data_IF_218881501085
#
_entry.id   IF_218881501085
#
_cell.length_a   1.000
_cell.length_b   1.000
_cell.length_c   1.000
_cell.angle_alpha   90.00
_cell.angle_beta   90.00
_cell.angle_gamma   90.00
#
_symmetry.space_group_name_H-M   'P 1'
#
loop_
_entity.id
_entity.type
_entity.pdbx_description
1 polymer ?
#
# COMPACT_ATOMS: atom_id res chain seq x y z
N UNK A 1 16.15 3.63 6.04
CA UNK A 1 15.72 2.68 5.29
C UNK A 1 16.85 1.20 4.94
N UNK A 2 16.64 0.22 5.56
CA UNK A 2 17.78 -1.16 5.43
C UNK A 2 17.49 -1.05 3.71
N UNK A 3 18.01 -0.47 2.74
CA UNK A 3 17.86 -0.91 1.17
C UNK A 3 18.08 -2.30 1.49
N UNK A 4 17.21 -3.26 0.60
CA UNK A 4 17.16 -4.75 -0.07
C UNK A 4 18.80 -5.07 -0.41
N UNK A 5 19.17 -6.39 0.43
CA UNK A 5 20.49 -6.56 0.01
C UNK A 5 20.62 -7.08 -1.24
N UNK A 6 21.27 -6.46 -2.40
CA UNK A 6 21.57 -6.95 -3.64
C UNK A 6 21.25 -8.42 -4.45
N UNK A 7 22.33 -9.51 -3.53
CA UNK A 7 22.10 -10.59 -3.49
C UNK A 7 20.61 -11.31 -3.51
N UNK A 8 19.70 -10.66 -2.31
CA UNK A 8 18.54 -10.78 -1.80
C UNK A 8 17.33 -10.31 -3.22
N UNK A 9 18.09 -9.15 -3.88
CA UNK A 9 17.25 -8.51 -5.18
C UNK A 9 17.45 -9.84 -6.34
N UNK A 10 18.57 -10.14 -6.49
CA UNK A 10 18.70 -10.93 -7.65
C UNK A 10 17.86 -12.15 -7.56
N UNK A 11 18.25 -13.04 -6.19
CA UNK A 11 17.22 -14.28 -5.82
C UNK A 11 16.00 -14.05 -5.80
N UNK A 12 14.88 -12.99 -5.79
CA UNK A 12 13.61 -12.40 -5.81
C UNK A 12 13.11 -11.72 -6.62
N UNK A 13 13.96 -11.65 -8.16
CA UNK A 13 14.46 -11.19 -8.98
C UNK A 13 13.84 -12.69 -10.41
N UNK A 14 14.78 -13.98 -9.97
CA UNK A 14 14.81 -14.98 -10.33
C UNK A 14 13.34 -16.02 -9.95
N UNK A 15 13.13 -16.31 -8.74
CA UNK A 15 11.91 -16.46 -7.84
C UNK A 15 10.84 -15.90 -8.98
N UNK A 16 10.35 -14.88 -9.37
CA UNK A 16 9.08 -13.86 -9.73
C UNK A 16 9.34 -14.50 -11.24
N UNK A 17 10.36 -14.88 -11.90
CA UNK A 17 10.44 -15.04 -12.97
C UNK A 17 9.86 -16.66 -13.29
N UNK A 18 10.25 -17.47 -11.88
CA UNK A 18 9.89 -19.11 -12.22
C UNK A 18 7.94 -18.53 -12.56
N UNK A 19 7.93 -18.15 -11.10
CA UNK A 19 6.50 -17.87 -10.72
C UNK A 19 5.63 -17.58 -11.84
N UNK A 20 6.13 -16.74 -12.98
CA UNK A 20 5.76 -15.99 -13.74
C UNK A 20 5.64 -16.89 -15.16
N UNK A 21 6.32 -18.30 -14.85
CA UNK A 21 6.56 -19.85 -15.67
C UNK A 21 5.48 -20.45 -15.17
N UNK A 22 5.07 -20.19 -14.34
CA UNK A 22 3.98 -21.10 -13.22
C UNK A 22 4.76 -22.26 -12.79
N UNK A 23 5.89 -22.03 -12.63
CA UNK A 23 6.77 -23.21 -11.70
C UNK A 23 7.02 -22.29 -10.04
N UNK A 24 5.93 -22.50 -9.55
CA UNK A 24 5.67 -21.99 -7.94
C UNK A 24 6.00 -22.60 -7.21
N UNK A 25 6.91 -24.10 -6.92
CA UNK A 25 7.58 -24.61 -5.97
C UNK A 25 8.84 -24.05 -5.63
N UNK A 26 9.26 -23.87 -7.38
CA UNK A 26 10.81 -23.32 -7.45
C UNK A 26 10.84 -22.01 -6.74
N UNK A 27 10.07 -21.15 -7.48
CA UNK A 27 9.91 -19.58 -6.88
C UNK A 27 9.68 -19.53 -5.45
N UNK A 28 8.72 -20.37 -5.29
CA UNK A 28 8.94 -20.22 -2.83
C UNK A 28 10.20 -20.66 -2.64
N UNK A 29 10.89 -21.45 -3.12
CA UNK A 29 12.51 -21.70 -2.48
C UNK A 29 13.38 -20.83 -2.79
N UNK A 30 13.58 -19.91 -3.68
CA UNK A 30 13.82 -18.69 -3.90
C UNK A 30 13.92 -17.53 -2.86
N UNK A 31 12.75 -17.40 -3.21
CA UNK A 31 11.86 -16.40 -2.37
C UNK A 31 12.23 -16.49 -0.53
N UNK A 32 12.33 -18.09 -0.20
CA UNK A 32 12.28 -18.27 1.22
C UNK A 32 14.11 -18.03 1.42
N UNK A 33 14.93 -18.75 0.68
CA UNK A 33 16.35 -18.42 0.48
C UNK A 33 16.64 -16.72 0.35
N UNK A 34 15.79 -15.76 -0.49
CA UNK A 34 16.02 -14.48 0.08
C UNK A 34 15.69 -14.10 1.25
N UNK A 35 14.79 -14.40 1.70
CA UNK A 35 14.57 -14.15 3.14
C UNK A 35 15.32 -14.81 4.47
N UNK A 36 16.23 -15.65 4.03
CA UNK A 36 17.12 -16.42 4.96
C UNK A 36 18.84 -15.47 4.82
N UNK A 37 18.47 -14.72 3.00
CA UNK A 37 19.84 -13.99 2.74
C UNK A 37 19.74 -12.38 3.76
N UNK A 38 18.39 -12.10 3.62
CA UNK A 38 17.76 -10.88 3.84
C UNK A 38 16.48 -10.81 4.69
N UNK A 39 16.40 -10.98 6.27
CA UNK A 39 14.93 -11.09 7.00
C UNK A 39 14.20 -9.85 7.05
N UNK A 40 14.90 -8.58 5.97
CA UNK A 40 13.97 -7.55 5.98
C UNK A 40 12.37 -7.71 5.88
N UNK A 41 12.19 -6.54 6.52
CA UNK A 41 10.54 -6.27 6.37
C UNK A 41 10.23 -6.11 4.64
N UNK A 42 10.60 -5.52 4.09
CA UNK A 42 10.91 -5.80 2.31
C UNK A 42 10.43 -6.91 1.91
N UNK A 43 11.61 -7.73 2.34
CA UNK A 43 11.43 -9.42 1.65
C UNK A 43 10.26 -9.97 2.29
N UNK A 44 10.05 -10.02 3.88
CA UNK A 44 8.81 -10.49 4.06
C UNK A 44 7.29 -10.13 3.77
N UNK A 45 7.50 -8.77 2.85
CA UNK A 45 6.16 -8.06 2.47
C UNK A 45 6.07 -8.84 1.02
N UNK A 46 7.20 -8.96 0.07
CA UNK A 46 7.36 -9.65 -1.36
C UNK A 46 6.73 -11.57 -0.87
N UNK A 47 7.24 -11.91 -0.05
CA UNK A 47 6.57 -13.43 0.48
C UNK A 47 4.98 -13.62 0.79
N UNK A 48 4.71 -12.39 1.53
CA UNK A 48 3.42 -12.34 1.97
C UNK A 48 2.58 -12.50 0.83
N UNK A 49 2.92 -11.10 -0.13
CA UNK A 49 2.41 -10.69 -1.48
C UNK A 49 2.24 -12.38 -2.21
N UNK A 50 3.04 -13.14 -2.31
CA UNK A 50 3.82 -14.26 -3.28
C UNK A 50 2.72 -15.14 -2.89
N UNK A 51 2.86 -15.96 -1.73
CA UNK A 51 1.68 -16.72 -0.93
C UNK A 51 0.05 -16.07 -1.26
N UNK A 52 -0.30 -15.04 -0.73
CA UNK A 52 -1.41 -14.70 -0.81
C UNK A 52 -2.10 -14.71 -2.28
N UNK A 53 -1.28 -14.27 -3.45
CA UNK A 53 -1.88 -14.01 -4.71
C UNK A 53 -1.35 -15.08 -5.57
N UNK A 54 -0.36 -15.55 -5.35
CA UNK A 54 0.16 -16.83 -6.54
C UNK A 54 0.57 -17.96 -6.09
N UNK A 55 0.21 -18.30 -4.78
CA UNK A 55 -0.13 -19.90 -4.46
C UNK A 55 -1.24 -19.84 -3.58
N UNK A 56 -2.33 -18.71 -3.92
CA UNK A 56 -3.71 -18.66 -3.32
C UNK A 56 -3.79 -19.11 -1.32
N UNK A 57 -2.69 -19.03 -0.70
CA UNK A 57 -2.37 -19.29 0.78
C UNK A 57 -2.77 -17.55 1.08
N UNK A 58 -3.77 -17.06 1.54
CA UNK A 58 -4.12 -16.03 2.43
C UNK A 58 -4.15 -16.18 3.91
N UNK A 59 -3.91 -17.52 4.51
CA UNK A 59 -3.20 -17.20 5.56
C UNK A 59 -1.63 -17.48 6.26
N UNK A 60 -1.25 -18.01 4.83
CA UNK A 60 0.55 -17.82 5.21
C UNK A 60 0.91 -16.12 4.51
N UNK A 61 -0.50 -15.72 3.52
CA UNK A 61 -0.11 -14.56 3.00
C UNK A 61 -0.05 -13.62 4.25
N UNK A 62 -0.82 -13.14 5.24
CA UNK A 62 -1.37 -12.74 5.81
C UNK A 62 -0.20 -12.59 7.10
N UNK A 63 0.26 -13.86 7.43
CA UNK A 63 1.53 -14.16 8.60
C UNK A 63 2.45 -13.15 7.70
N UNK A 64 3.01 -13.63 6.56
CA UNK A 64 4.27 -13.03 6.39
C UNK A 64 4.04 -11.40 6.35
N UNK A 65 2.88 -10.94 5.83
CA UNK A 65 3.03 -9.48 5.75
C UNK A 65 3.09 -9.09 7.36
N UNK A 66 2.02 -9.49 8.33
CA UNK A 66 1.90 -9.23 9.87
C UNK A 66 3.33 -9.05 9.97
N UNK A 67 4.11 -10.14 9.81
CA UNK A 67 5.41 -10.28 10.34
C UNK A 67 6.33 -9.12 10.13
N UNK A 68 6.68 -9.10 8.93
CA UNK A 68 7.31 -8.31 8.13
C UNK A 68 6.81 -6.17 8.70
N UNK A 69 5.93 -5.94 9.19
CA UNK A 69 5.55 -4.79 10.03
C UNK A 69 5.44 -4.82 11.11
N UNK A 70 5.56 -6.50 11.78
CA UNK A 70 6.36 -6.40 13.32
C UNK A 70 7.61 -6.10 13.54
N UNK A 71 8.47 -6.54 12.55
CA UNK A 71 9.67 -6.07 12.53
C UNK A 71 10.16 -5.01 12.58
N UNK A 72 9.47 -4.05 11.90
CA UNK A 72 10.00 -2.42 12.15
C UNK A 72 8.74 -1.87 11.61
N UNK A 73 7.64 -1.21 13.46
CA UNK A 73 6.53 -1.00 13.54
C UNK A 73 6.70 0.37 12.98
N UNK A 74 7.78 1.28 12.48
CA UNK A 74 7.97 2.75 12.09
C UNK A 74 8.56 2.72 10.67
N UNK A 75 8.30 1.37 9.92
CA UNK A 75 8.69 1.67 8.89
C UNK A 75 7.17 1.82 8.35
N UNK A 76 7.16 2.90 7.30
CA UNK A 76 5.95 3.43 6.60
C UNK A 76 5.70 2.84 5.39
N UNK A 77 7.18 2.01 4.57
CA UNK A 77 6.40 1.25 3.27
C UNK A 77 6.17 -0.05 3.76
N UNK A 78 6.25 -0.79 4.60
CA UNK A 78 5.84 -2.20 5.41
C UNK A 78 4.60 -1.79 5.52
N UNK A 79 4.51 -0.55 6.75
CA UNK A 79 3.02 -0.80 6.88
C UNK A 79 2.34 0.02 5.57
N UNK A 80 2.27 0.77 4.84
CA UNK A 80 1.67 0.87 3.33
C UNK A 80 1.12 -0.93 3.04
N UNK A 81 2.80 -1.29 2.98
CA UNK A 81 2.18 -2.59 1.90
C UNK A 81 1.26 -3.81 2.50
N UNK A 82 0.89 -3.75 3.66
CA UNK A 82 0.12 -4.30 4.67
C UNK A 82 -1.57 -3.34 4.36
N UNK A 83 -1.52 -2.64 4.39
CA UNK A 83 -2.51 -1.66 4.12
C UNK A 83 -3.23 -1.64 2.71
N UNK A 84 -2.16 -2.00 1.96
CA UNK A 84 -2.87 -2.02 0.37
C UNK A 84 -3.39 -3.80 0.08
N UNK A 85 -2.79 -4.81 0.63
CA UNK A 85 -2.83 -6.00 0.64
C UNK A 85 -4.84 -5.84 1.38
N UNK A 86 -4.39 -5.68 2.38
CA UNK A 86 -5.84 -5.93 3.43
C UNK A 86 -7.25 -4.83 2.47
N UNK A 87 -6.63 -4.14 1.51
CA UNK A 87 -7.29 -3.26 0.81
C UNK A 87 -7.67 -4.13 -0.79
N UNK A 88 -6.76 -4.85 -1.05
CA UNK A 88 -6.84 -5.66 -2.44
C UNK A 88 -7.57 -6.94 -1.90
N UNK A 89 -7.49 -7.42 -1.07
CA UNK A 89 -8.67 -8.56 0.06
C UNK A 89 -10.08 -7.86 0.40
N UNK A 90 -10.19 -6.86 0.24
CA UNK A 90 -11.64 -6.37 0.24
C UNK A 90 -11.75 -6.19 2.08
N UNK A 91 -10.90 -6.10 2.83
CA UNK A 91 -11.28 -5.80 4.37
C UNK A 91 -10.80 -4.49 4.47
N UNK A 92 -12.06 -3.73 3.85
CA UNK A 92 -11.61 -2.28 3.63
C UNK A 92 -11.61 -1.51 5.21
N UNK A 93 -11.76 -2.15 6.26
CA UNK A 93 -12.08 -1.39 7.58
C UNK A 93 -10.72 -1.56 8.13
N UNK A 94 -10.22 -2.39 8.33
CA UNK A 94 -8.97 -3.11 8.75
C UNK A 94 -7.94 -1.94 7.92
N UNK A 95 -7.89 -2.48 6.49
CA UNK A 95 -7.10 -1.49 5.48
C UNK A 95 -7.11 0.15 5.87
N UNK A 96 -8.24 0.81 6.01
CA UNK A 96 -8.26 2.39 6.56
C UNK A 96 -7.60 2.38 8.13
N UNK A 97 -7.82 1.41 9.27
CA UNK A 97 -6.79 1.69 10.16
C UNK A 97 -5.37 1.65 9.68
N UNK A 98 -4.76 0.61 9.05
CA UNK A 98 -3.36 0.58 8.60
C UNK A 98 -2.86 1.55 7.67
N UNK A 99 -3.71 2.31 6.63
CA UNK A 99 -3.55 3.70 6.28
C UNK A 99 -2.84 4.79 7.29
N UNK A 100 -3.95 4.78 8.30
CA UNK A 100 -3.64 6.03 9.10
C UNK A 100 -2.77 5.69 9.95
N UNK A 101 -2.20 4.46 10.41
CA UNK A 101 -1.08 3.69 10.83
C UNK A 101 0.43 4.32 9.99
N UNK A 102 0.08 4.11 8.49
CA UNK A 102 1.58 4.59 8.12
C UNK A 102 1.48 6.23 7.88
N UNK A 103 -0.13 7.09 7.94
CA UNK A 103 0.37 8.22 8.27
C UNK A 103 0.90 8.96 9.57
N UNK A 104 1.02 7.80 10.57
CA UNK A 104 1.80 8.07 11.60
C UNK A 104 3.42 7.50 11.84
N UNK A 105 3.42 7.02 10.73
CA UNK A 105 5.64 7.42 10.42
C UNK A 105 5.93 8.15 10.61
N UNK A 106 7.16 8.07 10.76
CA UNK A 106 8.35 9.50 10.52
C UNK A 106 8.12 9.33 9.12
N UNK A 107 8.50 8.70 8.10
CA UNK A 107 9.09 8.93 6.50
C UNK A 107 8.10 8.99 5.99
N UNK A 108 7.65 10.25 5.47
CA UNK A 108 6.43 10.58 4.71
C UNK A 108 6.64 10.02 3.37
N UNK A 109 7.69 9.44 2.46
CA UNK A 109 7.91 9.34 1.13
C UNK A 109 6.50 8.44 0.64
N UNK A 110 5.77 7.78 1.53
CA UNK A 110 4.56 6.88 1.15
C UNK A 110 3.07 7.32 1.32
N UNK A 111 3.48 8.74 1.90
CA UNK A 111 2.28 9.39 3.06
C UNK A 111 1.32 9.18 1.58
N UNK A 112 1.66 9.92 0.59
CA UNK A 112 0.72 10.17 -0.51
C UNK A 112 0.16 8.95 -1.29
N UNK A 113 0.86 7.91 -1.37
CA UNK A 113 0.14 6.91 -1.17
C UNK A 113 -1.06 6.23 -0.57
N UNK A 114 -0.44 6.51 0.58
CA UNK A 114 -1.66 5.93 1.82
C UNK A 114 -2.83 7.11 1.61
N UNK A 115 -2.70 8.06 1.71
CA UNK A 115 -4.03 9.28 1.42
C UNK A 115 -4.65 9.04 -0.09
N UNK A 116 -3.91 8.18 -0.97
CA UNK A 116 -4.92 7.85 -1.97
C UNK A 116 -5.51 6.92 -2.04
N UNK A 117 -4.70 5.92 -1.09
CA UNK A 117 -6.35 4.50 -0.86
C UNK A 117 -6.94 4.81 0.15
N UNK A 118 -6.97 5.91 1.10
CA UNK A 118 -8.12 6.56 1.66
C UNK A 118 -9.31 6.97 1.31
N UNK A 119 -8.54 7.77 0.39
CA UNK A 119 -10.00 8.33 -0.65
C UNK A 119 -10.21 7.23 -1.27
N UNK A 120 -9.81 6.57 -1.82
CA UNK A 120 -10.47 5.14 -2.45
C UNK A 120 -11.68 4.45 -1.78
N UNK A 121 -11.25 4.29 -0.35
CA UNK A 121 -11.90 3.35 0.54
C UNK A 121 -13.13 4.39 1.30
N UNK A 122 -12.84 5.51 1.29
CA UNK A 122 -14.10 6.30 1.42
C UNK A 122 -14.90 6.46 0.64
N UNK A 123 -14.76 6.80 -0.97
CA UNK A 123 -15.35 6.96 -2.07
C UNK A 123 -16.10 5.30 -2.19
N UNK A 124 -15.81 4.11 -1.75
CA UNK A 124 -16.74 2.99 -1.70
C UNK A 124 -18.06 3.29 -0.71
N UNK A 125 -17.18 3.88 0.72
CA UNK A 125 -18.30 4.00 1.63
C UNK A 125 -18.82 4.65 1.56
N UNK A 126 -19.21 5.57 0.08
CA UNK A 126 -20.21 6.61 -0.22
C UNK A 126 -19.46 7.67 0.54
N UNK A 127 -18.89 8.07 0.91
CA UNK A 127 -18.50 9.46 1.77
C UNK A 127 -17.74 10.35 0.83
N UNK A 128 -18.20 10.86 -0.60
CA UNK A 128 -17.33 11.46 -1.60
C UNK A 128 -16.50 12.81 -1.28
N UNK A 129 -16.92 13.60 0.33
CA UNK A 129 -16.54 14.50 0.64
C UNK A 129 -14.96 14.25 1.29
N UNK A 130 -15.37 13.48 2.20
CA UNK A 130 -13.61 12.65 2.59
C UNK A 130 -13.05 11.97 1.47
N UNK A 131 -13.12 11.26 0.61
CA UNK A 131 -12.30 11.28 -0.29
C UNK A 131 -12.43 12.31 -0.91
N UNK A 132 -12.46 13.58 -1.51
CA UNK A 132 -11.71 14.79 -2.30
C UNK A 132 -10.99 14.95 -1.03
N UNK A 133 -11.06 15.40 0.24
CA UNK A 133 -9.97 15.67 1.42
C UNK A 133 -8.75 15.07 0.87
N UNK A 134 -8.60 13.47 0.96
CA UNK A 134 -7.81 12.74 1.06
C UNK A 134 -6.78 13.21 -0.08
N UNK A 135 -7.74 12.85 -1.10
CA UNK A 135 -7.02 13.01 -2.32
C UNK A 135 -6.74 14.51 -3.01
N UNK A 136 -7.16 15.61 -2.66
CA UNK A 136 -6.46 16.71 -2.38
C UNK A 136 -4.99 17.28 -1.68
N UNK A 137 -5.28 16.40 -0.25
CA UNK A 137 -4.01 16.23 0.76
C UNK A 137 -2.82 15.26 -0.24
N UNK A 138 -2.86 14.15 -0.93
CA UNK A 138 -2.18 13.34 -1.48
C UNK A 138 -2.06 14.51 -2.83
N UNK A 139 -1.82 15.11 -3.58
CA UNK A 139 -1.61 16.20 -4.81
C UNK A 139 -0.94 17.06 -4.18
N UNK A 140 -1.47 17.57 -2.64
CA UNK A 140 -0.70 18.59 -1.94
C UNK A 140 1.04 18.16 -1.83
N UNK A 141 1.34 16.66 -1.42
CA UNK A 141 2.19 16.21 -1.21
C UNK A 141 3.12 16.07 -2.31
N UNK A 142 2.25 15.37 -3.66
CA UNK A 142 2.29 15.27 -4.77
C UNK A 142 2.18 15.45 -6.04
N UNK A 143 2.35 16.49 -6.34
CA UNK A 143 1.52 17.24 -7.36
C UNK A 143 1.40 16.31 -8.71
N UNK A 144 2.44 15.53 -9.36
CA UNK A 144 2.56 14.88 -10.44
C UNK A 144 1.98 13.16 -9.91
N UNK A 145 1.28 13.04 -8.85
CA UNK A 145 0.63 11.43 -8.52
C UNK A 145 -0.64 11.36 -9.77
N UNK A 146 -0.05 11.05 -10.87
CA UNK A 146 -1.24 10.31 -12.02
C UNK A 146 -2.39 9.96 -11.67
N UNK A 147 -2.35 8.91 -10.65
CA UNK A 147 -2.90 7.78 -10.51
C UNK A 147 -4.72 8.76 -9.15
N UNK A 148 -3.81 9.64 -8.32
CA UNK A 148 -4.66 10.53 -7.93
C UNK A 148 -5.28 11.37 -8.83
N UNK A 149 -4.97 12.43 -9.46
CA UNK A 149 -5.31 13.49 -10.53
C UNK A 149 -6.31 12.59 -11.62
N UNK A 150 -6.16 11.17 -11.81
CA UNK A 150 -7.51 10.74 -12.65
C UNK A 150 -8.50 10.00 -11.81
N UNK A 151 -8.30 9.86 -10.61
CA UNK A 151 -9.22 10.06 -9.71
C UNK A 151 -9.94 10.61 -9.51
N UNK A 152 -9.09 12.32 -8.85
CA UNK A 152 -9.99 13.20 -9.23
C UNK A 152 -10.79 13.71 -9.94
N UNK A 153 -10.38 13.84 -11.08
CA UNK A 153 -10.63 14.01 -12.07
C UNK A 153 -12.20 13.16 -12.67
N UNK A 154 -12.14 11.73 -12.03
CA UNK A 154 -13.38 11.08 -12.72
C UNK A 154 -14.31 11.42 -11.53
N UNK A 155 -14.01 11.62 -9.90
CA UNK A 155 -15.00 11.98 -8.91
C UNK A 155 -15.47 13.45 -8.94
N UNK A 156 -15.09 14.66 -10.01
CA UNK A 156 -15.49 15.86 -9.92
C UNK A 156 -16.74 15.18 -10.94
N UNK A 157 -16.24 14.52 -12.38
CA UNK A 157 -17.33 14.41 -13.65
C UNK A 157 -18.83 13.73 -12.87
N UNK A 158 -18.45 13.12 -11.87
CA UNK A 158 -19.67 12.08 -11.36
C UNK A 158 -20.50 13.01 -10.59
N UNK A 159 -20.33 14.23 -10.75
CA UNK A 159 -21.24 15.57 -9.78
C UNK A 159 -21.12 15.89 -8.62
N UNK A 160 -20.29 14.81 -8.14
CA UNK A 160 -19.74 15.02 -6.54
C UNK A 160 -19.23 15.89 -6.14
N UNK A 161 -18.48 16.79 -6.72
CA UNK A 161 -17.60 17.31 -6.36
C UNK A 161 -17.55 19.34 -7.31
N UNK A 162 -18.50 19.42 -7.92
CA UNK A 162 -19.25 20.46 -8.26
C UNK A 162 -19.72 21.38 -7.04
N UNK A 163 -19.95 21.19 -5.96
CA UNK A 163 -20.26 21.65 -4.13
C UNK A 163 -19.39 22.28 -3.76
N UNK A 164 -17.68 22.05 -4.32
CA UNK A 164 -16.67 22.15 -3.23
C UNK A 164 -15.59 23.25 -3.89
N UNK A 165 -15.40 23.01 -5.31
CA UNK A 165 -14.61 24.07 -5.82
C UNK A 165 -14.28 25.23 -5.12
N UNK A 166 -15.42 25.79 -4.63
CA UNK A 166 -15.77 27.41 -4.15
C UNK A 166 -15.68 27.96 -3.03
N UNK A 167 -15.25 26.58 -2.07
CA UNK A 167 -15.59 27.86 -0.16
C UNK A 167 -14.67 26.66 0.86
N UNK A 168 -13.58 25.92 0.40
CA UNK A 168 -12.97 25.34 1.19
C UNK A 168 -11.58 26.08 1.72
N UNK A 169 -11.15 27.24 1.47
CA UNK A 169 -9.68 28.01 2.01
C UNK A 169 -8.88 27.33 3.07
N UNK A 170 -9.44 26.30 3.99
CA UNK A 170 -8.70 25.94 4.69
C UNK A 170 -8.88 24.10 5.03
N UNK A 171 -8.27 22.90 3.84
CA UNK A 171 -8.77 21.65 4.78
C UNK A 171 -7.52 21.51 5.20
N UNK A 172 -7.13 22.38 6.59
CA UNK A 172 -5.69 21.89 7.48
C UNK A 172 -6.32 21.29 8.48
N UNK A 173 -5.25 20.47 9.20
CA UNK A 173 -5.62 19.69 10.23
C UNK A 173 -6.61 18.45 9.90
N UNK A 174 -6.02 17.23 8.85
CA UNK A 174 -6.87 16.08 9.95
C UNK A 174 -5.15 15.57 11.16
N UNK A 175 -6.12 15.74 12.12
CA UNK A 175 -5.60 15.01 13.65
C UNK A 175 -5.77 13.84 13.26
N UNK A 176 -4.25 13.05 13.08
CA UNK A 176 -4.01 11.65 13.23
C UNK A 176 -4.05 11.07 14.51
#
# INVERSE_FOLDING_TARGET
MKTVHPASLETIQQAMDLAAQGKMEPAEYFLLRAHEIDPSSSVGCVLGWFYAQQMKDQAKGDRYLFKAVLQDRRNATSTLELAVYLYETHRLDRACAWFYRCLRCPDKKVHPVALYFLARIYQQWNRPERSLRYLNLALRMKPDFEAANRFLNRLKKSGLAENYTSNDSNPGQIRF
#
